data_IF_323903317663
#
_entry.id   IF_323903317663
#
_cell.length_a   1.000
_cell.length_b   1.000
_cell.length_c   1.000
_cell.angle_alpha   90.00
_cell.angle_beta   90.00
_cell.angle_gamma   90.00
#
_symmetry.space_group_name_H-M   'P 1'
#
loop_
_entity.id
_entity.type
_entity.pdbx_description
1 polymer ?
#
# COMPACT_ATOMS: atom_id res chain seq x y z
N UNK A 1 -6.06 -9.95 -2.92
CA UNK A 1 -7.13 -11.01 -4.10
C UNK A 1 -6.01 -12.10 -5.08
N UNK A 2 -6.00 -13.06 -5.89
CA UNK A 2 -5.66 -13.58 -6.53
C UNK A 2 -5.78 -13.10 -7.57
N UNK A 3 -5.92 -13.54 -8.71
CA UNK A 3 -5.90 -13.50 -10.48
C UNK A 3 -7.36 -14.29 -10.83
N UNK A 4 -7.80 -14.89 -9.45
CA UNK A 4 -9.15 -15.22 -9.87
C UNK A 4 -10.15 -14.74 -8.97
N UNK A 5 -9.84 -13.80 -8.53
CA UNK A 5 -10.75 -12.39 -7.69
C UNK A 5 -10.73 -12.40 -6.50
N UNK A 6 -11.42 -12.09 -5.65
CA UNK A 6 -12.15 -12.42 -4.28
C UNK A 6 -11.78 -13.43 -3.33
N UNK A 7 -11.28 -14.01 -2.57
CA UNK A 7 -11.53 -14.89 -1.31
C UNK A 7 -13.15 -14.91 -1.40
N UNK A 8 -13.30 -15.91 -1.07
CA UNK A 8 -14.77 -16.31 -0.41
C UNK A 8 -15.19 -15.43 0.47
N UNK A 9 -14.41 -15.06 1.67
CA UNK A 9 -14.36 -14.05 2.98
C UNK A 9 -14.97 -12.75 2.06
N UNK A 10 -13.84 -12.06 0.99
CA UNK A 10 -14.29 -10.98 0.77
C UNK A 10 -15.36 -11.02 -0.55
N UNK A 11 -16.16 -12.02 -0.86
CA UNK A 11 -17.53 -12.05 -1.50
C UNK A 11 -18.61 -12.02 -0.77
N UNK A 12 -18.24 -12.89 0.84
CA UNK A 12 -18.95 -12.46 1.77
C UNK A 12 -19.05 -11.09 1.97
N UNK A 13 -17.79 -10.29 2.61
CA UNK A 13 -18.15 -9.06 2.87
C UNK A 13 -19.07 -8.16 1.86
N UNK A 14 -18.83 -8.30 0.59
CA UNK A 14 -19.87 -7.37 -0.20
C UNK A 14 -21.13 -7.94 -0.12
N UNK A 15 -21.25 -8.85 -0.16
CA UNK A 15 -22.81 -9.60 0.24
C UNK A 15 -23.61 -9.45 1.35
N UNK A 16 -22.82 -9.37 2.43
CA UNK A 16 -23.24 -8.71 3.78
C UNK A 16 -23.49 -7.13 3.55
N UNK A 17 -22.42 -6.56 2.99
CA UNK A 17 -22.74 -5.18 2.81
C UNK A 17 -24.30 -4.80 1.74
N UNK A 18 -24.49 -5.47 0.64
CA UNK A 18 -25.35 -5.42 0.21
C UNK A 18 -27.11 -5.84 0.88
N UNK A 19 -26.79 -7.25 1.59
CA UNK A 19 -27.80 -7.49 2.45
C UNK A 19 -28.55 -6.38 3.55
N UNK A 20 -27.38 -5.74 3.92
CA UNK A 20 -27.62 -4.45 4.99
C UNK A 20 -27.49 -2.96 4.64
N UNK A 21 -27.96 -3.63 3.48
CA UNK A 21 -28.03 -1.60 2.54
C UNK A 21 -27.31 -0.69 1.99
N UNK A 22 -26.22 -1.08 2.46
CA UNK A 22 -25.03 -0.60 2.32
C UNK A 22 -24.62 0.07 0.93
N UNK A 23 -24.65 1.04 0.34
CA UNK A 23 -24.27 0.98 -1.09
C UNK A 23 -22.60 1.51 -1.20
N UNK A 24 -22.05 0.20 -1.97
CA UNK A 24 -20.16 0.13 -2.07
C UNK A 24 -20.62 0.90 -3.44
N UNK A 25 -19.90 2.09 -3.27
CA UNK A 25 -19.24 2.80 -4.31
C UNK A 25 -17.96 1.85 -5.68
N UNK A 26 -17.31 1.73 -4.46
CA UNK A 26 -16.02 1.05 -5.15
C UNK A 26 -15.61 -0.30 -3.95
N UNK A 27 -15.38 -1.16 -4.61
CA UNK A 27 -14.65 -2.61 -4.08
C UNK A 27 -12.83 -2.40 -4.78
N UNK A 28 -12.38 -1.68 -4.57
CA UNK A 28 -10.60 -2.06 -4.51
C UNK A 28 -10.18 -3.07 -3.92
N UNK A 29 -9.56 -3.68 -4.96
CA UNK A 29 -8.73 -4.82 -4.77
C UNK A 29 -7.24 -4.89 -4.81
N UNK A 30 -6.76 -5.16 -4.30
CA UNK A 30 -4.73 -5.14 -3.90
C UNK A 30 -4.60 -6.27 -4.99
N UNK A 31 -3.99 -6.15 -6.04
CA UNK A 31 -3.36 -7.01 -7.25
C UNK A 31 -1.80 -7.09 -7.24
N UNK A 32 -1.48 -7.92 -5.72
CA UNK A 32 0.36 -7.85 -5.39
C UNK A 32 -0.04 -9.21 -4.42
N UNK A 33 1.42 -9.35 -4.59
CA UNK A 33 1.40 -10.94 -3.80
C UNK A 33 0.55 -12.54 -4.13
N UNK A 34 0.32 -12.36 -5.12
CA UNK A 34 -0.35 -13.82 -5.67
C UNK A 34 0.36 -14.59 -5.14
N UNK A 35 1.76 -14.95 -4.82
CA UNK A 35 2.04 -16.39 -4.70
C UNK A 35 1.82 -16.97 -5.62
N UNK A 36 2.29 -16.87 -6.57
CA UNK A 36 1.98 -17.66 -8.42
C UNK A 36 3.24 -18.24 -8.31
N UNK A 37 4.08 -17.51 -7.74
CA UNK A 37 5.99 -17.39 -8.60
C UNK A 37 6.26 -16.47 -9.29
N UNK A 38 8.15 -16.37 -9.26
CA UNK A 38 8.51 -15.04 -9.60
C UNK A 38 8.24 -15.04 -10.86
N UNK A 39 7.78 -15.49 -11.66
CA UNK A 39 7.00 -16.16 -13.31
C UNK A 39 6.07 -15.49 -13.92
N UNK A 40 5.10 -15.12 -12.68
CA UNK A 40 4.01 -14.80 -13.16
C UNK A 40 4.03 -13.25 -13.54
N UNK A 41 3.02 -12.95 -14.43
CA UNK A 41 3.34 -11.90 -15.46
C UNK A 41 2.16 -10.53 -14.58
N UNK A 42 2.70 -9.87 -13.82
CA UNK A 42 1.41 -9.04 -12.62
C UNK A 42 0.50 -7.92 -13.02
N UNK A 43 0.98 -7.58 -14.75
CA UNK A 43 -0.08 -7.05 -15.33
C UNK A 43 -1.57 -7.57 -15.75
N UNK A 44 -1.35 -8.80 -16.32
CA UNK A 44 -1.58 -10.00 -16.85
C UNK A 44 -2.72 -10.21 -15.33
N UNK A 45 -2.16 -10.79 -15.10
CA UNK A 45 -2.53 -11.04 -13.63
C UNK A 45 -3.54 -10.34 -12.46
N UNK A 46 -2.88 -8.89 -12.35
CA UNK A 46 -4.16 -8.02 -12.36
C UNK A 46 -5.45 -7.43 -12.82
N UNK A 47 -5.28 -7.49 -14.22
CA UNK A 47 -6.30 -7.62 -15.44
C UNK A 47 -7.45 -9.12 -14.89
N UNK A 48 -6.82 -10.10 -15.05
CA UNK A 48 -7.56 -11.14 -14.38
C UNK A 48 -8.51 -11.13 -13.25
N UNK A 49 -7.51 -10.38 -12.49
CA UNK A 49 -8.43 -10.80 -10.58
C UNK A 49 -9.77 -9.59 -10.74
N UNK A 50 -9.36 -8.22 -11.42
CA UNK A 50 -10.46 -7.23 -11.65
C UNK A 50 -11.51 -8.08 -12.75
N UNK A 51 -11.38 -8.73 -14.08
CA UNK A 51 -12.67 -9.26 -14.30
C UNK A 51 -13.17 -10.09 -13.49
N UNK A 52 -12.20 -11.13 -12.68
CA UNK A 52 -12.89 -11.99 -11.61
C UNK A 52 -13.61 -11.53 -10.40
N UNK A 53 -13.29 -10.70 -10.29
CA UNK A 53 -13.48 -10.12 -8.93
C UNK A 53 -15.10 -8.86 -9.21
N UNK A 54 -15.32 -8.53 -10.64
CA UNK A 54 -16.34 -7.89 -10.70
C UNK A 54 -17.56 -9.21 -11.36
N UNK A 55 -16.84 -9.91 -11.93
CA UNK A 55 -18.04 -11.59 -12.15
C UNK A 55 -18.21 -11.90 -10.68
N UNK A 56 -17.60 -11.88 -9.66
CA UNK A 56 -18.05 -11.99 -8.63
C UNK A 56 -19.20 -11.14 -7.57
N UNK A 57 -18.23 -9.80 -8.05
CA UNK A 57 -19.72 -8.71 -7.65
C UNK A 57 -20.70 -8.83 -8.09
N UNK A 58 -20.82 -9.23 -9.54
CA UNK A 58 -22.26 -9.23 -10.44
C UNK A 58 -22.90 -10.53 -9.95
N UNK A 59 -22.16 -11.67 -9.37
CA UNK A 59 -23.36 -12.49 -8.78
C UNK A 59 -23.92 -12.05 -7.31
N UNK A 60 -23.56 -11.50 -6.78
CA UNK A 60 -24.11 -10.52 -5.77
C UNK A 60 -25.12 -9.53 -6.11
N UNK A 61 -25.30 -8.48 -6.71
CA UNK A 61 -25.95 -7.52 -7.23
C UNK A 61 -25.46 -7.04 -8.87
N UNK A 62 -26.22 -7.39 -9.81
CA UNK A 62 -26.35 -7.33 -11.40
C UNK A 62 -26.02 -6.14 -11.40
N UNK A 63 -25.92 -5.21 -10.78
CA UNK A 63 -26.07 -3.67 -11.36
C UNK A 63 -24.91 -3.16 -11.40
N UNK A 64 -23.68 -3.92 -10.40
CA UNK A 64 -22.51 -3.51 -10.08
C UNK A 64 -21.58 -3.55 -12.19
N UNK A 65 -20.51 -2.39 -11.95
CA UNK A 65 -19.64 -2.68 -13.39
C UNK A 65 -18.49 -2.10 -13.32
N UNK A 66 -17.68 -2.13 -13.98
CA UNK A 66 -16.60 -1.35 -13.71
C UNK A 66 -15.65 -0.31 -12.86
N UNK A 67 -17.03 0.79 -13.19
CA UNK A 67 -16.65 1.85 -12.28
C UNK A 67 -17.04 1.39 -10.81
N UNK A 68 -17.60 0.22 -10.07
CA UNK A 68 -17.75 0.01 -8.76
C UNK A 68 -16.50 -0.76 -8.65
N UNK A 69 -15.69 -1.00 -9.10
CA UNK A 69 -14.01 -1.51 -9.24
C UNK A 69 -13.10 -0.65 -8.92
N UNK A 70 -12.17 -0.63 -7.70
CA UNK A 70 -10.91 -0.01 -7.79
C UNK A 70 -9.37 -1.11 -8.37
N UNK A 71 -8.36 -0.89 -8.59
CA UNK A 71 -7.29 -1.72 -8.89
C UNK A 71 -6.07 -1.03 -8.01
N UNK A 72 -5.11 -1.82 -6.97
CA UNK A 72 -4.29 -1.30 -6.65
C UNK A 72 -3.14 -2.18 -6.99
N UNK A 73 -2.08 -1.99 -7.92
CA UNK A 73 -0.97 -3.34 -7.54
C UNK A 73 0.22 -2.44 -6.40
N UNK A 74 1.36 -3.75 -6.51
CA UNK A 74 2.14 -3.22 -6.13
C UNK A 74 3.19 -2.85 -6.85
N UNK A 75 3.70 -1.82 -7.07
CA UNK A 75 4.60 -1.44 -7.72
C UNK A 75 6.51 -2.17 -7.37
N UNK A 76 7.04 -2.93 -8.67
CA UNK A 76 7.99 -2.58 -8.54
C UNK A 76 8.18 -4.32 -7.89
N UNK A 77 9.11 -4.96 -6.87
CA UNK A 77 9.41 -6.14 -6.25
C UNK A 77 8.47 -6.33 -5.13
N UNK A 78 7.71 -7.06 -5.50
CA UNK A 78 6.19 -7.78 -4.24
C UNK A 78 6.96 -8.22 -3.47
N UNK A 79 6.39 -9.13 -2.54
CA UNK A 79 6.98 -9.46 -0.72
C UNK A 79 6.83 -10.76 -1.43
N UNK A 80 6.21 -11.35 -2.03
CA UNK A 80 6.49 -12.96 -3.01
C UNK A 80 7.28 -13.04 -4.09
N UNK A 81 7.90 -12.45 -4.04
CA UNK A 81 9.22 -12.00 -4.79
C UNK A 81 8.74 -11.47 -6.33
N UNK A 82 7.86 -11.61 -7.15
CA UNK A 82 7.51 -11.10 -8.15
C UNK A 82 7.06 -9.81 -8.24
N UNK A 83 7.25 -9.67 -9.65
CA UNK A 83 7.64 -7.82 -9.62
C UNK A 83 6.24 -7.44 -11.17
N UNK A 84 6.36 -6.30 -10.20
CA UNK A 84 5.21 -5.25 -11.34
C UNK A 84 6.03 -4.26 -11.50
N UNK A 85 6.12 -4.51 -13.05
CA UNK A 85 7.23 -3.97 -14.12
C UNK A 85 6.48 -2.37 -14.45
N UNK A 86 6.97 -1.65 -14.98
CA UNK A 86 6.16 -0.42 -15.66
C UNK A 86 5.10 -0.66 -16.84
N UNK A 87 5.79 -1.98 -17.49
CA UNK A 87 5.36 -2.61 -19.01
C UNK A 87 3.21 -3.17 -17.98
N UNK A 88 4.06 -3.84 -17.06
CA UNK A 88 2.31 -3.61 -16.25
C UNK A 88 1.80 -3.30 -16.07
N UNK A 89 2.26 -1.68 -15.37
CA UNK A 89 1.67 -0.66 -15.24
C UNK A 89 0.68 -0.02 -16.38
N UNK A 90 1.31 -0.06 -17.14
CA UNK A 90 0.75 0.30 -18.79
C UNK A 90 -0.03 -0.29 -18.89
N UNK A 91 -0.82 -1.96 -18.89
CA UNK A 91 -1.23 -3.06 -19.18
C UNK A 91 -2.49 -2.85 -18.29
N UNK A 92 -2.36 -2.35 -16.95
CA UNK A 92 -3.04 -2.36 -15.92
C UNK A 92 -3.81 -0.99 -16.26
N UNK A 93 -2.95 0.20 -16.28
CA UNK A 93 -3.61 1.57 -16.66
C UNK A 93 -4.60 1.28 -18.36
N UNK A 94 -3.71 0.77 -19.29
CA UNK A 94 -4.92 0.79 -20.57
C UNK A 94 -6.03 0.23 -20.21
N UNK A 95 -6.39 -1.11 -19.75
CA UNK A 95 -7.05 -2.10 -19.71
C UNK A 95 -8.41 -1.01 -18.29
N UNK A 96 -7.96 -0.39 -17.68
CA UNK A 96 -8.71 0.99 -16.79
C UNK A 96 -9.45 2.08 -17.16
N UNK A 97 -8.53 2.33 -18.63
CA UNK A 97 -9.45 3.67 -19.51
C UNK A 97 -10.12 2.52 -20.19
N UNK A 98 -9.67 1.86 -20.87
CA UNK A 98 -10.65 0.79 -21.88
C UNK A 98 -12.35 0.79 -21.35
N UNK A 99 -12.21 0.36 -19.73
CA UNK A 99 -13.01 -0.23 -19.16
C UNK A 99 -13.90 0.78 -18.00
N UNK A 100 -13.60 1.75 -17.91
CA UNK A 100 -14.05 3.06 -17.16
C UNK A 100 -13.96 2.81 -15.41
N UNK A 101 -13.22 1.71 -14.87
CA UNK A 101 -12.08 1.11 -13.42
C UNK A 101 -12.41 2.40 -12.93
N UNK A 102 -13.39 2.50 -11.52
CA UNK A 102 -14.03 3.61 -10.93
C UNK A 102 -12.58 3.78 -10.28
N UNK A 103 -11.62 3.04 -9.90
CA UNK A 103 -9.85 4.10 -9.20
C UNK A 103 -8.98 3.13 -9.55
N UNK A 104 -7.95 3.57 -9.93
CA UNK A 104 -6.51 3.43 -10.35
C UNK A 104 -5.48 4.11 -9.29
N UNK A 105 -5.13 2.80 -8.45
CA UNK A 105 -4.12 3.45 -7.70
C UNK A 105 -3.27 2.40 -7.35
N UNK A 106 -1.97 2.68 -6.50
CA UNK A 106 -0.75 1.82 -6.79
C UNK A 106 -0.14 1.94 -5.22
N UNK A 107 0.49 0.75 -4.99
CA UNK A 107 1.31 0.61 -3.84
C UNK A 107 2.78 0.66 -3.40
N UNK A 108 3.69 1.68 -3.67
CA UNK A 108 2.95 3.07 -2.78
C UNK A 108 4.22 4.31 -3.55
N UNK A 109 3.46 5.34 -3.23
CA UNK A 109 4.31 6.57 -4.02
C UNK A 109 5.76 6.79 -3.19
N UNK A 110 6.40 5.99 -1.91
CA UNK A 110 7.33 6.19 -1.66
C UNK A 110 8.03 5.72 -2.00
N UNK A 111 7.44 4.36 -2.19
CA UNK A 111 8.64 3.60 -3.40
C UNK A 111 8.88 3.65 -4.45
N UNK A 112 7.81 4.88 -5.36
CA UNK A 112 8.39 5.48 -7.29
C UNK A 112 9.77 5.74 -7.26
N UNK A 113 10.78 5.08 -7.11
CA UNK A 113 11.94 5.73 -7.05
C UNK A 113 12.74 4.20 -7.29
N UNK A 114 13.80 4.95 -7.78
CA UNK A 114 15.10 3.61 -7.76
C UNK A 114 15.37 3.90 -6.74
N UNK A 115 16.40 1.92 -6.42
CA UNK A 115 16.98 2.09 -5.04
C UNK A 115 18.42 2.80 -4.94
N UNK A 116 19.24 3.23 -4.16
CA UNK A 116 20.45 3.75 -3.64
C UNK A 116 20.66 4.65 -2.43
N UNK A 117 21.50 4.41 -2.35
CA UNK A 117 21.84 5.33 -0.66
C UNK A 117 20.87 5.13 0.10
N UNK A 118 20.36 5.59 0.80
CA UNK A 118 19.20 4.96 2.11
C UNK A 118 18.08 4.73 1.52
N UNK A 119 17.74 4.75 0.26
CA UNK A 119 16.69 4.35 -0.64
C UNK A 119 16.78 3.22 -0.98
N UNK A 120 17.10 1.69 -0.22
CA UNK A 120 16.97 0.45 -0.40
C UNK A 120 16.34 -0.77 0.39
N UNK A 121 15.37 -0.57 0.37
CA UNK A 121 14.23 -1.19 0.57
C UNK A 121 13.17 -1.57 0.08
N UNK A 122 12.39 -3.00 0.22
CA UNK A 122 11.17 -3.25 -0.32
C UNK A 122 9.84 -1.74 -0.45
N UNK A 123 10.18 -1.59 1.09
CA UNK A 123 9.48 -0.29 1.72
C UNK A 123 9.69 1.29 0.76
N UNK A 124 10.92 1.27 0.79
CA UNK A 124 11.67 2.76 -0.05
C UNK A 124 11.80 3.03 -0.79
N UNK A 125 11.92 1.97 -1.98
CA UNK A 125 12.19 1.94 -3.68
C UNK A 125 11.71 0.67 -3.90
N UNK A 126 11.34 1.12 -5.61
CA UNK A 126 10.81 -0.27 -6.29
C UNK A 126 11.57 -1.32 -6.42
N UNK A 127 12.65 -1.34 -6.24
CA UNK A 127 13.65 -2.70 -6.32
C UNK A 127 13.64 -3.17 -7.75
N UNK A 128 13.50 -2.11 -9.11
CA UNK A 128 13.87 -2.11 -9.96
C UNK A 128 14.48 -1.00 -10.81
N UNK A 129 15.16 -1.06 -11.54
CA UNK A 129 15.54 0.09 -12.84
C UNK A 129 14.10 1.02 -13.01
N UNK A 130 13.99 2.41 -13.30
CA UNK A 130 13.26 3.12 -13.55
C UNK A 130 13.53 4.47 -13.32
N UNK A 131 13.01 5.41 -13.74
CA UNK A 131 13.01 6.80 -13.53
C UNK A 131 12.57 7.30 -11.92
N UNK A 132 12.56 7.83 -11.05
CA UNK A 132 12.11 8.49 -10.04
C UNK A 132 10.32 9.03 -11.21
N UNK A 133 9.13 8.70 -9.59
CA UNK A 133 7.78 8.40 -10.61
C UNK A 133 7.55 8.20 -11.47
N UNK A 134 8.12 6.86 -12.19
CA UNK A 134 8.27 6.70 -13.74
C UNK A 134 6.38 5.55 -13.18
N UNK A 135 6.09 5.38 -12.61
CA UNK A 135 5.00 4.68 -12.18
C UNK A 135 3.71 5.71 -12.19
N UNK A 136 4.16 6.67 -11.30
CA UNK A 136 2.94 8.09 -10.95
C UNK A 136 2.62 8.08 -12.50
N UNK A 137 3.69 8.76 -13.20
CA UNK A 137 3.61 9.15 -14.82
C UNK A 137 3.08 8.11 -15.65
N UNK A 138 2.86 6.94 -15.59
CA UNK A 138 1.92 6.12 -16.32
C UNK A 138 0.68 6.07 -15.45
N UNK A 139 0.25 6.10 -14.48
CA UNK A 139 -1.00 6.04 -13.54
C UNK A 139 -1.83 7.62 -13.48
N UNK A 140 -1.02 8.44 -13.81
CA UNK A 140 -1.66 9.65 -14.04
C UNK A 140 -2.34 10.02 -15.45
N UNK A 141 -1.86 9.24 -16.48
CA UNK A 141 -2.71 9.14 -17.66
C UNK A 141 -4.25 8.78 -17.56
N UNK A 142 -4.76 7.88 -16.56
CA UNK A 142 -6.02 7.58 -16.75
C UNK A 142 -6.92 8.49 -16.05
N UNK A 143 -7.71 8.82 -17.20
CA UNK A 143 -8.87 10.27 -16.58
C UNK A 143 -9.79 9.87 -15.78
N UNK A 144 -10.04 7.98 -15.16
CA UNK A 144 -11.45 7.67 -14.28
C UNK A 144 -12.15 7.74 -15.13
N UNK A 145 -12.88 6.39 -14.21
CA UNK A 145 -14.29 6.30 -15.22
C UNK A 145 -15.13 7.05 -15.45
N UNK A 146 -16.13 7.16 -16.32
CA UNK A 146 -16.87 8.10 -16.81
C UNK A 146 -17.93 8.28 -15.66
N UNK A 147 -17.55 9.96 -15.14
CA UNK A 147 -18.61 10.46 -14.04
C UNK A 147 -18.24 11.92 -14.30
N UNK A 148 -17.71 12.26 -14.96
CA UNK A 148 -17.16 13.93 -14.93
C UNK A 148 -16.06 14.32 -16.30
N UNK A 149 -16.89 14.96 -17.24
CA UNK A 149 -16.10 15.94 -18.33
C UNK A 149 -15.23 16.67 -17.73
N UNK A 150 -13.71 16.66 -17.14
CA UNK A 150 -13.22 18.01 -16.64
C UNK A 150 -12.61 17.99 -18.50
N UNK A 151 -13.15 18.83 -18.62
CA UNK A 151 -12.19 20.32 -19.83
C UNK A 151 -10.62 20.54 -19.68
N UNK A 152 -9.96 19.92 -20.33
CA UNK A 152 -8.59 20.52 -20.53
C UNK A 152 -8.32 21.91 -19.76
N UNK A 153 -7.78 22.18 -18.86
CA UNK A 153 -7.15 23.57 -18.90
C UNK A 153 -5.82 23.40 -19.05
N UNK A 154 -5.37 24.12 -20.07
CA UNK A 154 -4.42 24.46 -20.54
C UNK A 154 -3.58 25.61 -19.29
N UNK A 155 -2.57 25.45 -18.43
CA UNK A 155 -1.68 26.08 -18.07
C UNK A 155 -0.70 26.60 -18.67
N UNK A 156 -0.42 28.09 -19.58
CA UNK A 156 1.02 28.00 -19.96
C UNK A 156 1.45 28.53 -18.25
N UNK A 157 3.12 27.91 -18.73
CA UNK A 157 4.15 28.18 -17.63
C UNK A 157 3.92 29.77 -17.51
N UNK A 158 4.01 29.88 -15.73
CA UNK A 158 4.63 31.37 -15.05
C UNK A 158 5.98 31.29 -14.08
N UNK A 159 7.05 31.59 -14.82
CA UNK A 159 8.19 31.92 -14.11
C UNK A 159 8.03 32.79 -13.37
N UNK A 160 8.25 32.70 -12.11
CA UNK A 160 8.64 33.79 -10.69
C UNK A 160 9.87 33.38 -10.19
N UNK A 161 10.73 34.16 -10.50
CA UNK A 161 11.84 34.21 -9.81
C UNK A 161 11.83 34.91 -8.31
N UNK A 162 12.91 34.15 -7.41
CA UNK A 162 13.40 34.50 -6.56
C UNK A 162 13.07 35.69 -4.84
N UNK A 163 14.05 34.12 -3.90
CA UNK A 163 13.75 34.68 -2.78
C UNK A 163 14.83 32.81 -1.61
N UNK A 164 15.69 33.75 -1.73
CA UNK A 164 16.71 33.53 -0.48
C UNK A 164 16.50 33.97 0.64
N UNK A 165 16.28 33.61 1.37
CA UNK A 165 16.63 33.65 2.96
C UNK A 165 17.26 32.69 4.22
N UNK A 166 18.54 32.84 4.32
CA UNK A 166 19.49 31.85 5.30
C UNK A 166 18.68 32.05 6.84
N UNK A 167 18.93 31.19 7.22
CA UNK A 167 19.52 31.27 9.25
C UNK A 167 18.71 30.50 9.76
N UNK A 168 19.48 29.37 10.58
CA UNK A 168 18.55 28.83 11.94
C UNK A 168 19.01 27.56 12.53
N UNK A 169 20.61 27.38 12.44
CA UNK A 169 21.03 26.34 13.64
C UNK A 169 20.08 26.38 14.66
N UNK A 170 19.93 25.53 15.08
CA UNK A 170 19.75 25.17 16.41
C UNK A 170 19.82 23.84 17.03
N UNK A 171 20.67 23.37 17.83
CA UNK A 171 20.97 21.88 18.19
C UNK A 171 19.88 21.83 19.58
N UNK A 172 19.35 21.12 19.74
CA UNK A 172 18.98 21.03 21.01
C UNK A 172 18.82 19.49 21.44
N UNK A 173 19.43 19.25 22.08
CA UNK A 173 19.65 17.83 23.18
C UNK A 173 18.97 18.01 23.92
N UNK A 174 17.83 16.95 24.62
CA UNK A 174 17.40 16.61 25.45
C UNK A 174 16.99 15.17 25.83
N UNK A 175 17.90 14.78 26.91
CA UNK A 175 17.28 13.67 27.62
C UNK A 175 16.68 14.33 28.53
N UNK A 176 15.91 13.20 28.34
CA UNK A 176 14.37 13.08 29.75
C UNK A 176 13.85 11.55 29.86
N UNK A 177 14.45 11.21 30.88
CA UNK A 177 13.91 9.79 31.06
C UNK A 177 12.30 10.09 32.07
N UNK A 178 11.64 9.18 31.71
CA UNK A 178 10.43 8.70 32.96
C UNK A 178 10.43 7.36 32.43
N UNK A 179 10.87 6.17 33.76
CA UNK A 179 11.07 5.22 34.33
C UNK A 179 9.47 4.75 34.60
N UNK A 180 9.02 3.83 33.76
CA UNK A 180 7.67 3.28 34.49
C UNK A 180 7.70 2.23 34.31
N UNK A 181 8.30 1.83 35.81
CA UNK A 181 8.68 0.52 36.25
C UNK A 181 7.57 -0.27 35.96
N UNK A 182 7.91 -1.81 35.72
CA UNK A 182 6.52 -3.17 35.50
C UNK A 182 7.32 -4.14 34.51
N UNK A 183 7.72 -5.02 35.23
CA UNK A 183 8.26 -6.91 35.72
C UNK A 183 9.30 -7.36 34.64
N UNK A 184 10.08 -7.78 35.40
CA UNK A 184 11.65 -8.30 35.29
C UNK A 184 11.58 -8.86 33.83
N UNK A 185 12.18 -8.56 33.19
CA UNK A 185 13.66 -9.08 32.13
C UNK A 185 14.63 -8.19 31.37
N UNK A 186 15.16 -8.72 31.33
CA UNK A 186 16.29 -7.55 30.55
C UNK A 186 16.21 -7.42 29.17
N UNK A 187 14.85 -7.24 28.71
CA UNK A 187 14.73 -6.36 27.58
C UNK A 187 15.80 -5.01 27.77
N UNK A 188 16.67 -5.46 25.80
CA UNK A 188 17.62 -4.77 25.10
C UNK A 188 16.90 -4.01 24.62
N UNK A 189 15.39 -4.28 23.74
CA UNK A 189 15.07 -2.96 22.98
C UNK A 189 14.18 -1.80 23.70
N UNK A 190 13.94 -1.10 23.11
CA UNK A 190 13.24 0.29 23.71
C UNK A 190 11.61 0.20 23.93
N UNK A 191 10.97 -0.24 25.06
CA UNK A 191 9.30 -0.05 25.11
C UNK A 191 8.85 0.72 24.34
N UNK A 192 7.55 -0.13 24.29
CA UNK A 192 6.71 -0.20 23.01
C UNK A 192 5.86 1.55 23.49
N UNK A 193 4.96 2.26 22.55
CA UNK A 193 4.24 3.24 22.84
C UNK A 193 3.62 3.16 21.40
N UNK A 194 2.02 3.23 22.25
CA UNK A 194 1.19 3.56 21.45
C UNK A 194 1.28 5.25 20.25
N UNK A 195 2.04 5.49 20.77
CA UNK A 195 1.94 6.84 20.00
C UNK A 195 3.04 7.09 18.72
N UNK A 196 4.18 6.47 19.34
CA UNK A 196 5.28 5.78 18.02
C UNK A 196 4.59 5.30 16.68
N UNK A 197 5.75 5.75 15.63
CA UNK A 197 5.27 5.14 14.64
C UNK A 197 6.68 4.02 14.46
N UNK A 198 6.34 2.72 13.99
CA UNK A 198 7.35 1.54 13.94
C UNK A 198 7.14 1.45 12.10
N UNK A 199 8.15 0.90 11.55
CA UNK A 199 8.52 0.68 10.39
C UNK A 199 9.01 -0.94 10.48
N UNK A 200 9.01 -1.71 9.59
CA UNK A 200 9.32 -3.01 9.13
C UNK A 200 10.84 -2.96 9.80
N UNK A 201 11.31 -4.09 10.63
CA UNK A 201 12.59 -4.10 11.02
C UNK A 201 12.85 -3.42 12.57
N UNK A 202 12.02 -2.54 13.17
CA UNK A 202 12.20 -1.74 14.04
C UNK A 202 11.67 -2.85 15.58
N UNK A 203 12.53 -2.83 16.50
CA UNK A 203 12.69 -3.97 17.49
C UNK A 203 12.06 -2.74 18.51
N UNK A 204 11.28 -3.38 19.60
CA UNK A 204 10.62 -2.96 20.96
C UNK A 204 10.17 -3.89 21.82
N UNK A 205 10.43 -3.64 22.98
CA UNK A 205 10.10 -4.90 24.19
C UNK A 205 8.69 -4.02 24.70
N UNK A 206 7.79 -5.06 25.20
CA UNK A 206 6.30 -5.10 25.30
C UNK A 206 6.05 -6.40 26.48
N UNK A 207 5.87 -6.33 27.39
CA UNK A 207 5.09 -7.42 28.62
C UNK A 207 6.07 -8.33 28.78
N UNK A 208 7.40 -7.87 28.67
CA UNK A 208 8.61 -9.23 29.19
C UNK A 208 8.86 -10.04 27.74
N UNK A 209 8.75 -9.38 26.63
CA UNK A 209 9.25 -10.07 25.38
C UNK A 209 9.87 -8.49 24.56
N UNK A 210 10.45 -9.43 23.96
CA UNK A 210 11.00 -8.51 22.34
C UNK A 210 10.26 -8.80 21.36
N UNK A 211 9.91 -7.53 20.63
CA UNK A 211 8.85 -7.83 19.32
C UNK A 211 9.59 -7.29 18.07
N UNK A 212 9.51 -7.30 16.96
CA UNK A 212 10.01 -7.13 15.88
C UNK A 212 8.41 -6.26 14.84
N UNK A 213 8.90 -5.48 14.18
CA UNK A 213 7.48 -4.88 13.62
C UNK A 213 7.90 -5.60 12.02
N UNK A 214 6.42 -6.17 11.56
CA UNK A 214 7.06 -6.81 10.51
C UNK A 214 6.63 -5.61 8.80
N UNK A 215 5.81 -4.51 9.03
CA UNK A 215 5.69 -3.75 7.88
C UNK A 215 5.44 -2.62 9.21
N UNK A 216 4.60 -1.41 8.58
CA UNK A 216 4.50 -0.02 9.16
C UNK A 216 3.33 -0.36 10.06
N UNK A 217 3.35 0.33 11.40
CA UNK A 217 2.25 0.09 12.43
C UNK A 217 2.30 1.76 13.39
N UNK A 218 1.35 1.88 13.72
CA UNK A 218 0.98 2.74 15.00
C UNK A 218 -0.26 2.64 15.67
N UNK A 219 -0.04 2.45 16.93
CA UNK A 219 -1.13 1.83 18.37
C UNK A 219 -1.59 0.43 17.93
N UNK A 220 -0.97 -0.53 17.38
CA UNK A 220 -0.73 -1.58 17.30
C UNK A 220 -0.58 -2.36 18.80
N UNK A 221 -1.06 -2.89 19.31
CA UNK A 221 -0.38 -3.14 20.57
C UNK A 221 0.55 -5.14 20.54
N UNK A 222 1.49 -5.11 20.90
CA UNK A 222 2.72 -6.01 20.44
C UNK A 222 1.75 -7.28 21.12
N UNK A 223 1.23 -8.51 20.39
CA UNK A 223 0.90 -9.56 21.26
C UNK A 223 -0.45 -9.85 20.89
N UNK A 224 -1.27 -8.79 20.32
CA UNK A 224 -2.59 -8.93 20.29
C UNK A 224 -3.11 -9.13 18.74
N UNK A 225 -2.46 -9.58 18.07
CA UNK A 225 -2.81 -9.51 16.41
C UNK A 225 -2.85 -11.30 15.96
N UNK A 226 -1.69 -11.92 16.95
CA UNK A 226 -1.53 -13.26 16.52
C UNK A 226 -0.39 -13.50 15.61
N UNK A 227 -0.13 -14.50 14.65
CA UNK A 227 0.67 -15.08 13.83
C UNK A 227 0.80 -14.27 12.50
N UNK A 228 -0.29 -13.51 12.01
CA UNK A 228 -0.70 -12.68 11.17
C UNK A 228 -0.45 -11.20 11.60
N UNK A 229 -0.11 -10.75 12.76
CA UNK A 229 -0.44 -9.17 13.20
C UNK A 229 1.22 -8.92 12.87
N UNK A 230 0.80 -7.48 12.71
CA UNK A 230 2.38 -6.28 12.43
C UNK A 230 3.66 -6.80 13.18
N UNK A 231 3.15 -7.64 14.75
CA UNK A 231 4.76 -8.10 15.19
C UNK A 231 5.06 -9.20 15.36
N UNK A 232 6.06 -9.50 15.19
CA UNK A 232 6.73 -10.76 15.47
C UNK A 232 7.45 -11.36 16.70
N UNK A 233 6.85 -12.01 17.53
CA UNK A 233 7.50 -12.77 18.69
C UNK A 233 9.31 -13.03 18.46
N UNK A 234 9.62 -12.08 18.93
CA UNK A 234 10.77 -12.72 19.06
C UNK A 234 11.84 -13.46 20.31
N UNK A 235 10.92 -13.29 21.35
CA UNK A 235 10.72 -14.22 22.76
C UNK A 235 10.86 -13.08 23.87
N UNK A 236 10.57 -13.90 24.80
CA UNK A 236 10.60 -13.49 26.42
C UNK A 236 12.14 -12.69 26.53
N UNK A 237 12.45 -11.39 27.09
CA UNK A 237 13.56 -10.95 27.74
C UNK A 237 13.81 -11.04 29.63
#
# INVERSE_FOLDING_TARGET
VLASGLTNDGVNIVRAAKNAGVKIDVVNIMTMDFYSGTGTEMGQGSVAAAQATLAQMQSVDSSYGYGNLGITPMIGKNDDGSTFTLADARTVEAFAEQHGVGRLAFWSVNRDQPCGGSANSLSTCSQISQSPLAFTDVFMKYAGGTGGTTSGGTTSGGTSSGGTTSGGTSSGTTTGGTTTTGGGGNCTAAAWSPSQIYTGGNTVSWKGHDWKAKWWTQGEEPGTTGEWGVWQDLGAC
#
